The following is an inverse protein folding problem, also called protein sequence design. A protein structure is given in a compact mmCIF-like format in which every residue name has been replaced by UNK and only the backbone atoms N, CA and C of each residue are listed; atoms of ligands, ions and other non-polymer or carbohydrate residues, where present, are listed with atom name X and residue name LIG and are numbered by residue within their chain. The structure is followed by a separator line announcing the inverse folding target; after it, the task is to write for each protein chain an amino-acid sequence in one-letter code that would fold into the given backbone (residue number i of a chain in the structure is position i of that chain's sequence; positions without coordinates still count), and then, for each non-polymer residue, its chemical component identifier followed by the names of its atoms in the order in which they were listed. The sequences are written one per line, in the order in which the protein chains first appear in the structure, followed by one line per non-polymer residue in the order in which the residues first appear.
data_IF_376735872842
#
_entry.id   IF_376735872842
#
_cell.length_a   1.000
_cell.length_b   1.000
_cell.length_c   1.000
_cell.angle_alpha   90.00
_cell.angle_beta   90.00
_cell.angle_gamma   90.00
#
_symmetry.space_group_name_H-M   'P 1'
#
loop_
_entity.id
_entity.type
_entity.pdbx_description
1 polymer ?
#
# COMPACT_ATOMS: atom_id res chain seq x y z
N UNK A 1 -30.31 -28.06 27.47
CA UNK A 1 -31.94 -28.15 28.48
C UNK A 1 -32.91 -29.05 27.01
N UNK A 2 -33.15 -28.12 26.24
CA UNK A 2 -33.63 -28.42 25.29
C UNK A 2 -33.95 -29.47 23.89
N UNK A 3 -32.37 -29.26 23.34
CA UNK A 3 -31.37 -30.22 22.74
C UNK A 3 -31.87 -29.63 21.48
N UNK A 4 -33.10 -29.02 20.67
CA UNK A 4 -33.73 -28.59 19.19
C UNK A 4 -34.35 -27.44 20.17
N UNK A 5 -34.28 -26.55 18.37
CA UNK A 5 -35.20 -25.44 18.31
C UNK A 5 -36.39 -25.51 18.47
N UNK A 6 -37.21 -26.92 18.06
CA UNK A 6 -38.49 -27.27 17.98
C UNK A 6 -38.95 -27.59 19.74
N UNK A 7 -37.95 -28.05 20.31
CA UNK A 7 -38.49 -28.00 21.73
C UNK A 7 -38.19 -27.34 22.30
N UNK A 8 -37.39 -25.76 22.06
CA UNK A 8 -37.49 -24.91 23.01
C UNK A 8 -38.82 -24.10 22.73
N UNK A 9 -39.27 -24.64 21.36
CA UNK A 9 -40.75 -23.54 21.02
C UNK A 9 -41.63 -24.49 21.34
N UNK A 10 -41.54 -25.54 22.21
CA UNK A 10 -42.79 -26.68 22.84
C UNK A 10 -42.75 -26.43 24.18
N UNK A 11 -41.90 -25.85 24.58
CA UNK A 11 -41.67 -25.33 26.15
C UNK A 11 -41.01 -23.97 26.85
N UNK A 12 -41.65 -23.14 25.61
CA UNK A 12 -41.63 -21.32 25.80
C UNK A 12 -42.12 -21.18 27.22
N UNK A 13 -42.82 -21.53 27.93
CA UNK A 13 -43.09 -21.38 29.66
C UNK A 13 -42.21 -21.78 30.40
N UNK A 14 -41.10 -22.54 30.34
CA UNK A 14 -40.10 -22.76 30.82
C UNK A 14 -38.61 -21.71 30.51
N UNK A 15 -39.05 -20.36 30.11
CA UNK A 15 -38.10 -19.63 29.73
C UNK A 15 -37.97 -18.68 30.41
N UNK A 16 -37.13 -17.69 30.45
CA UNK A 16 -37.32 -16.31 31.23
C UNK A 16 -37.87 -15.71 30.04
N UNK A 17 -38.58 -14.48 30.91
CA UNK A 17 -40.04 -13.24 30.41
C UNK A 17 -39.35 -12.99 28.76
N UNK A 18 -37.71 -12.33 29.19
CA UNK A 18 -36.94 -12.18 28.44
C UNK A 18 -36.34 -13.01 26.92
N UNK A 19 -36.39 -14.12 27.75
CA UNK A 19 -35.91 -15.42 26.68
C UNK A 19 -37.33 -15.75 25.82
N UNK A 20 -38.55 -15.78 26.38
CA UNK A 20 -39.99 -16.20 25.85
C UNK A 20 -40.18 -15.04 24.81
N UNK A 21 -39.91 -13.70 25.04
CA UNK A 21 -39.90 -12.67 24.37
C UNK A 21 -39.18 -12.54 22.90
N UNK A 22 -37.77 -13.00 23.22
CA UNK A 22 -36.69 -13.14 22.41
C UNK A 22 -37.03 -14.34 21.41
N UNK A 23 -37.55 -14.80 21.58
CA UNK A 23 -37.50 -16.23 20.44
C UNK A 23 -39.69 -16.21 20.11
N UNK A 24 -40.35 -15.76 20.52
CA UNK A 24 -41.53 -15.44 20.17
C UNK A 24 -41.42 -13.98 18.66
N UNK A 25 -40.48 -13.56 19.24
CA UNK A 25 -40.24 -12.55 17.86
C UNK A 25 -39.77 -12.74 17.10
N UNK A 26 -38.63 -13.77 17.28
CA UNK A 26 -38.39 -14.53 16.01
C UNK A 26 -38.53 -15.64 15.21
N UNK A 27 -39.98 -16.11 16.23
CA UNK A 27 -40.50 -17.11 15.53
C UNK A 27 -40.73 -17.28 14.04
N UNK A 28 -41.12 -16.06 13.01
CA UNK A 28 -40.85 -15.92 11.62
C UNK A 28 -39.38 -15.77 10.69
N UNK A 29 -38.47 -16.48 11.72
CA UNK A 29 -37.39 -15.99 10.90
C UNK A 29 -36.31 -17.31 11.41
N UNK A 30 -36.71 -17.71 12.35
CA UNK A 30 -35.95 -18.97 13.13
C UNK A 30 -36.03 -20.25 12.01
N UNK A 31 -36.26 -20.28 11.39
CA UNK A 31 -35.98 -21.83 10.23
C UNK A 31 -35.35 -21.42 8.97
N UNK A 32 -35.23 -19.65 8.45
CA UNK A 32 -34.41 -19.34 7.57
C UNK A 32 -32.99 -19.05 8.20
N UNK A 33 -32.75 -18.88 9.35
CA UNK A 33 -31.74 -18.59 10.12
C UNK A 33 -30.99 -20.04 10.55
N UNK A 34 -31.83 -21.11 10.74
CA UNK A 34 -31.52 -22.53 11.11
C UNK A 34 -30.98 -23.23 9.40
N UNK A 35 -31.45 -22.63 7.95
CA UNK A 35 -31.33 -23.27 7.00
C UNK A 35 -30.40 -22.16 6.38
N UNK A 36 -29.74 -20.96 6.79
CA UNK A 36 -28.07 -20.50 6.82
C UNK A 36 -27.06 -20.83 7.53
N UNK A 37 -27.65 -21.05 8.75
CA UNK A 37 -26.40 -21.69 9.40
C UNK A 37 -26.25 -23.27 9.13
N UNK A 38 -26.91 -24.19 8.35
CA UNK A 38 -26.35 -25.39 8.65
C UNK A 38 -26.05 -25.46 7.09
N UNK A 39 -24.79 -26.20 7.97
CA UNK A 39 -23.47 -26.34 6.34
C UNK A 39 -24.49 -27.81 5.21
N UNK A 40 -24.38 -27.74 4.09
CA UNK A 40 -24.69 -27.99 2.86
C UNK A 40 -23.65 -28.99 2.85
N UNK A 41 -24.46 -30.25 2.90
CA UNK A 41 -22.95 -31.48 2.99
C UNK A 41 -23.16 -32.59 1.50
N UNK A 42 -24.73 -32.30 0.69
CA UNK A 42 -24.94 -32.76 -0.76
C UNK A 42 -25.02 -32.40 -1.32
N UNK A 43 -23.87 -31.33 -1.70
CA UNK A 43 -23.58 -30.70 -3.11
C UNK A 43 -22.49 -31.50 -3.78
N UNK A 44 -22.71 -31.49 -4.78
CA UNK A 44 -22.29 -32.25 -5.82
C UNK A 44 -21.05 -31.78 -6.32
N UNK A 45 -19.96 -32.28 -5.96
CA UNK A 45 -18.98 -31.67 -6.11
C UNK A 45 -18.13 -32.67 -7.30
N UNK A 46 -17.97 -32.09 -8.38
CA UNK A 46 -17.40 -33.06 -9.80
C UNK A 46 -15.99 -33.26 -9.82
N UNK A 47 -15.74 -33.32 -8.44
CA UNK A 47 -14.08 -33.79 -8.35
C UNK A 47 -13.42 -35.06 -7.08
N UNK A 48 -13.01 -35.95 -7.83
CA UNK A 48 -12.52 -37.03 -7.11
C UNK A 48 -11.82 -37.05 -5.59
N UNK A 49 -11.35 -37.42 -4.54
CA UNK A 49 -10.56 -36.83 -3.96
C UNK A 49 -8.98 -37.34 -4.21
N UNK A 50 -9.31 -38.47 -4.85
CA UNK A 50 -7.76 -38.55 -5.65
C UNK A 50 -7.24 -37.42 -6.55
N UNK A 51 -8.17 -36.74 -7.03
CA UNK A 51 -7.80 -34.91 -7.83
C UNK A 51 -7.53 -34.39 -6.91
N UNK A 52 -7.55 -34.14 -5.25
CA UNK A 52 -6.94 -33.04 -4.90
C UNK A 52 -5.96 -33.48 -4.06
N UNK A 53 -5.17 -34.36 -4.51
CA UNK A 53 -3.90 -34.99 -3.87
C UNK A 53 -2.96 -33.60 -4.24
N UNK A 54 -2.38 -33.29 -3.25
CA UNK A 54 -1.29 -32.54 -4.07
C UNK A 54 0.38 -33.31 -3.75
N UNK A 55 0.84 -33.07 -5.04
CA UNK A 55 2.30 -33.61 -5.44
C UNK A 55 2.78 -33.12 -4.94
N UNK A 56 2.54 -31.52 -4.40
CA UNK A 56 4.20 -31.30 -3.53
C UNK A 56 5.16 -30.25 -4.29
N UNK A 57 5.04 -30.25 -5.31
CA UNK A 57 5.46 -29.33 -6.16
C UNK A 57 4.79 -27.98 -6.93
N UNK A 58 5.49 -27.22 -6.32
CA UNK A 58 4.81 -25.71 -7.08
C UNK A 58 5.07 -25.45 -8.08
N UNK A 59 4.54 -25.26 -9.39
CA UNK A 59 4.64 -25.05 -10.83
C UNK A 59 5.56 -23.56 -10.69
N UNK A 60 5.47 -23.39 -12.42
CA UNK A 60 5.67 -21.81 -12.90
C UNK A 60 4.50 -21.06 -12.96
N UNK A 61 3.05 -21.79 -13.73
CA UNK A 61 2.08 -21.22 -13.17
C UNK A 61 1.28 -21.02 -11.65
N UNK A 62 1.82 -21.20 -10.63
CA UNK A 62 1.41 -21.10 -9.26
C UNK A 62 2.43 -19.81 -8.93
N UNK A 63 3.89 -19.63 -9.31
CA UNK A 63 4.24 -18.18 -9.23
C UNK A 63 3.60 -17.34 -10.16
N UNK A 64 3.17 -17.41 -10.76
CA UNK A 64 2.49 -16.31 -11.86
C UNK A 64 1.08 -15.85 -11.07
N UNK A 65 0.51 -16.98 -10.77
CA UNK A 65 -0.50 -16.83 -9.52
C UNK A 65 -0.35 -15.38 -8.20
N UNK A 66 0.97 -16.30 -8.04
CA UNK A 66 1.10 -15.58 -6.61
C UNK A 66 1.86 -14.01 -6.86
N UNK A 67 2.23 -13.52 -8.14
CA UNK A 67 2.47 -12.38 -8.73
C UNK A 67 1.39 -11.79 -8.44
N UNK A 68 0.33 -12.53 -9.61
CA UNK A 68 -0.98 -11.59 -10.15
C UNK A 68 -1.77 -11.07 -8.93
N UNK A 69 -1.88 -12.35 -7.90
CA UNK A 69 -2.73 -11.70 -6.66
C UNK A 69 -1.81 -10.77 -5.59
N UNK A 70 -0.83 -11.16 -5.91
CA UNK A 70 0.62 -10.14 -4.64
C UNK A 70 0.63 -11.27 -3.37
N UNK A 71 0.60 -11.90 -3.40
CA UNK A 71 0.69 -13.16 -2.36
C UNK A 71 2.40 -13.34 -1.86
N UNK A 72 2.93 -11.76 -1.36
CA UNK A 72 4.20 -11.84 -1.05
C UNK A 72 4.61 -12.65 -0.19
N UNK A 73 4.15 -13.08 0.66
CA UNK A 73 4.25 -13.71 2.17
C UNK A 73 4.68 -15.26 1.47
N UNK A 74 3.72 -15.99 0.76
CA UNK A 74 3.85 -17.44 -0.21
C UNK A 74 4.73 -17.28 -0.84
N UNK A 75 5.31 -15.97 -1.40
CA UNK A 75 6.78 -16.39 -2.46
C UNK A 75 7.45 -17.61 -1.98
N UNK A 76 8.22 -16.86 -0.47
CA UNK A 76 9.25 -18.06 0.09
C UNK A 76 8.60 -19.83 0.04
N UNK A 77 7.76 -19.91 -0.18
CA UNK A 77 7.43 -21.49 -0.31
C UNK A 77 7.79 -22.05 -1.52
N UNK A 78 7.72 -21.12 -2.54
CA UNK A 78 8.05 -21.49 -4.01
C UNK A 78 9.51 -21.94 -4.29
N UNK A 79 10.16 -22.17 -3.43
CA UNK A 79 11.48 -22.36 -3.08
C UNK A 79 12.48 -21.80 -4.64
N UNK A 80 13.10 -22.69 -5.63
CA UNK A 80 13.52 -21.80 -6.92
C UNK A 80 12.24 -21.86 -7.99
N UNK A 81 11.72 -22.30 -8.23
CA UNK A 81 10.41 -21.90 -8.79
C UNK A 81 10.22 -20.74 -9.21
N UNK A 82 10.79 -20.37 -9.97
CA UNK A 82 10.24 -19.17 -10.86
C UNK A 82 9.06 -18.90 -12.01
N UNK A 83 8.65 -17.24 -11.44
CA UNK A 83 7.29 -16.94 -12.98
C UNK A 83 7.70 -17.24 -14.18
N UNK A 84 6.69 -17.87 -15.11
CA UNK A 84 6.62 -18.12 -16.44
C UNK A 84 7.55 -16.35 -17.52
N UNK A 85 6.91 -15.43 -16.64
CA UNK A 85 7.34 -14.25 -17.37
C UNK A 85 7.88 -13.80 -16.55
N UNK A 86 9.53 -13.58 -16.73
CA UNK A 86 10.46 -12.50 -16.18
C UNK A 86 10.10 -11.10 -16.48
N UNK A 87 9.90 -10.81 -15.80
CA UNK A 87 9.70 -9.35 -15.91
C UNK A 87 10.80 -8.60 -15.50
N UNK A 88 11.73 -7.85 -17.13
CA UNK A 88 12.91 -7.21 -16.71
C UNK A 88 12.60 -5.79 -15.64
N UNK A 89 13.38 -5.91 -14.69
CA UNK A 89 13.68 -4.75 -13.93
C UNK A 89 13.59 -3.58 -14.97
N UNK A 90 12.33 -2.45 -14.82
CA UNK A 90 12.48 -1.41 -15.19
C UNK A 90 13.81 -0.44 -14.67
N UNK A 91 14.44 -0.48 -15.17
CA UNK A 91 15.84 0.70 -14.67
C UNK A 91 15.52 1.80 -14.74
N UNK A 92 15.24 3.21 -14.03
CA UNK A 92 15.16 4.28 -14.34
C UNK A 92 16.25 4.82 -14.58
N UNK A 93 16.54 5.46 -16.11
CA UNK A 93 17.09 6.63 -17.15
C UNK A 93 16.80 7.72 -16.13
N UNK A 94 17.75 8.61 -15.73
CA UNK A 94 17.87 9.96 -15.67
C UNK A 94 19.01 10.74 -15.91
N UNK A 95 19.12 12.20 -15.55
CA UNK A 95 20.21 12.70 -16.18
C UNK A 95 20.97 13.91 -14.82
N UNK A 96 21.67 13.66 -14.42
CA UNK A 96 22.19 14.30 -13.18
C UNK A 96 21.76 15.95 -13.89
N UNK A 97 21.75 16.73 -13.34
CA UNK A 97 22.09 18.24 -13.71
C UNK A 97 22.61 19.34 -12.44
N UNK A 98 23.05 20.60 -12.71
CA UNK A 98 22.78 21.25 -11.63
C UNK A 98 21.86 21.69 -10.95
N UNK A 99 21.66 22.01 -9.50
CA UNK A 99 20.34 22.67 -9.34
C UNK A 99 19.66 23.99 -9.67
N UNK A 100 20.56 24.74 -9.81
CA UNK A 100 19.69 25.84 -11.02
C UNK A 100 19.18 25.70 -12.08
N UNK A 101 19.62 24.59 -12.93
CA UNK A 101 19.27 24.12 -14.04
C UNK A 101 17.89 23.52 -13.51
N UNK A 102 17.99 22.77 -12.71
CA UNK A 102 16.24 21.64 -11.60
C UNK A 102 15.54 23.10 -11.59
N UNK A 103 15.70 24.25 -10.88
CA UNK A 103 14.83 25.23 -10.36
C UNK A 103 14.41 25.69 -11.77
N UNK A 104 15.17 25.74 -12.72
CA UNK A 104 14.86 26.56 -14.13
C UNK A 104 13.39 26.04 -14.13
N UNK A 105 13.79 24.52 -14.61
CA UNK A 105 12.81 23.56 -15.31
C UNK A 105 11.44 23.67 -14.19
N UNK A 106 11.82 23.21 -12.84
CA UNK A 106 10.60 23.25 -12.04
C UNK A 106 9.62 24.57 -11.91
N UNK A 107 10.10 25.71 -12.12
CA UNK A 107 8.93 26.68 -12.37
C UNK A 107 8.45 26.63 -13.53
N UNK A 108 8.94 26.71 -14.99
CA UNK A 108 8.71 26.00 -15.98
C UNK A 108 7.53 25.16 -16.10
N UNK A 109 7.85 24.19 -15.31
CA UNK A 109 6.96 23.09 -15.39
C UNK A 109 5.76 22.92 -14.51
N UNK A 110 5.94 23.80 -13.68
CA UNK A 110 5.22 23.75 -12.37
C UNK A 110 5.04 22.97 -11.55
N UNK A 111 6.12 22.17 -11.52
CA UNK A 111 6.31 20.48 -11.06
C UNK A 111 7.65 20.39 -10.62
N UNK A 112 8.10 19.64 -9.61
CA UNK A 112 9.13 18.86 -9.49
C UNK A 112 8.69 17.42 -7.97
N UNK A 113 9.64 16.70 -7.87
CA UNK A 113 9.71 15.32 -6.67
C UNK A 113 10.96 16.05 -6.03
N UNK A 114 11.00 16.03 -4.50
CA UNK A 114 11.64 16.66 -3.76
C UNK A 114 12.07 15.96 -2.18
N UNK A 115 13.16 15.25 -1.86
CA UNK A 115 13.42 14.88 -0.61
C UNK A 115 14.79 15.33 -0.13
N UNK A 116 14.27 16.03 1.10
CA UNK A 116 15.23 16.58 1.98
C UNK A 116 15.71 15.89 3.15
N UNK A 117 17.11 15.36 3.09
CA UNK A 117 17.44 14.84 4.24
C UNK A 117 17.98 15.41 5.34
N UNK A 118 18.10 14.26 6.40
CA UNK A 118 18.62 15.37 7.61
C UNK A 118 20.23 14.64 7.94
N UNK A 119 20.49 15.02 8.90
CA UNK A 119 21.94 15.18 9.18
C UNK A 119 21.84 13.43 10.21
N UNK A 120 20.75 13.38 10.95
CA UNK A 120 20.52 12.30 12.33
C UNK A 120 18.50 12.50 12.15
N UNK A 121 18.45 11.28 12.50
CA UNK A 121 16.73 11.16 12.33
C UNK A 121 15.64 12.62 13.78
N UNK A 122 14.86 12.55 12.83
CA UNK A 122 14.24 13.12 13.77
C UNK A 122 13.51 14.99 13.48
N UNK A 123 12.74 15.87 13.43
CA UNK A 123 12.77 17.27 13.30
C UNK A 123 13.82 18.26 13.53
N UNK A 124 14.50 17.95 14.36
CA UNK A 124 15.51 18.78 15.02
C UNK A 124 16.92 18.83 14.08
N UNK A 125 16.75 17.53 13.00
CA UNK A 125 18.32 17.24 12.00
C UNK A 125 18.30 18.23 11.53
N UNK A 126 19.75 19.05 11.02
CA UNK A 126 20.27 20.09 10.14
C UNK A 126 19.64 19.23 9.07
N UNK A 127 19.36 19.97 8.09
CA UNK A 127 19.51 19.64 6.52
C UNK A 127 20.51 19.26 6.25
N UNK A 128 20.92 18.24 5.62
CA UNK A 128 22.71 17.64 5.07
C UNK A 128 22.29 17.39 3.45
N UNK A 129 21.61 17.59 2.88
CA UNK A 129 20.86 17.44 1.72
C UNK A 129 19.81 17.23 0.62
N UNK A 130 19.46 17.83 -0.32
CA UNK A 130 18.08 18.36 -0.73
C UNK A 130 18.45 17.91 -2.41
N UNK A 131 17.68 16.22 -2.48
CA UNK A 131 17.20 16.29 -3.97
C UNK A 131 16.02 16.69 -4.52
N UNK A 132 16.48 16.79 -5.74
CA UNK A 132 15.22 17.60 -6.72
C UNK A 132 14.92 16.71 -7.91
N UNK A 133 13.93 16.27 -8.26
CA UNK A 133 13.67 15.45 -9.62
C UNK A 133 12.56 16.25 -10.58
N UNK A 134 12.76 16.54 -11.80
CA UNK A 134 11.91 17.33 -12.78
C UNK A 134 11.97 16.52 -13.97
N UNK A 135 11.21 16.93 -14.62
CA UNK A 135 10.56 15.96 -16.15
C UNK A 135 10.62 17.17 -17.09
N UNK A 136 11.26 17.00 -18.06
CA UNK A 136 11.32 17.72 -19.22
C UNK A 136 11.67 17.07 -20.59
N UNK A 137 10.55 17.16 -21.53
CA UNK A 137 10.34 16.44 -22.63
C UNK A 137 10.19 14.79 -22.06
N UNK A 138 9.46 14.24 -21.16
CA UNK A 138 9.55 12.85 -21.12
C UNK A 138 10.96 12.35 -20.49
N UNK A 139 11.99 13.20 -20.38
CA UNK A 139 12.89 12.95 -19.69
C UNK A 139 12.85 13.07 -18.03
N UNK A 140 13.55 12.18 -17.05
CA UNK A 140 14.29 12.54 -15.87
C UNK A 140 15.29 13.22 -15.92
N UNK A 141 15.45 14.51 -14.46
CA UNK A 141 16.32 15.06 -14.53
C UNK A 141 16.54 15.19 -12.87
N UNK A 142 17.45 14.77 -12.30
CA UNK A 142 17.74 14.78 -10.85
C UNK A 142 19.04 15.82 -10.89
N UNK A 143 18.93 16.36 -9.52
CA UNK A 143 19.95 17.80 -8.86
C UNK A 143 19.75 17.34 -7.68
N UNK A 144 21.30 17.22 -7.13
CA UNK A 144 21.34 17.23 -5.66
C UNK A 144 22.34 18.58 -5.50
N UNK A 145 21.82 18.89 -3.76
CA UNK A 145 22.72 20.46 -3.73
C UNK A 145 21.97 20.79 -1.89
N UNK A 146 22.54 21.54 -1.34
CA UNK A 146 22.17 22.55 -0.26
C UNK A 146 20.69 22.88 -0.57
N UNK A 147 19.76 22.90 0.85
CA UNK A 147 18.35 23.31 0.61
C UNK A 147 18.83 25.20 0.44
N UNK A 148 19.67 26.00 0.36
CA UNK A 148 19.68 27.36 -0.63
C UNK A 148 19.69 27.40 -2.05
N UNK A 149 20.57 26.01 -2.71
CA UNK A 149 20.51 25.81 -3.91
C UNK A 149 19.14 25.86 -4.33
N UNK A 150 18.81 25.21 -3.60
CA UNK A 150 16.65 24.68 -4.03
C UNK A 150 15.68 26.14 -3.85
N UNK A 151 16.56 26.98 -2.47
CA UNK A 151 15.74 28.08 -1.55
C UNK A 151 14.31 28.49 -2.92
N UNK A 152 14.82 28.81 -4.04
CA UNK A 152 13.37 29.75 -4.88
C UNK A 152 12.76 28.59 -5.30
N UNK A 153 12.60 27.40 -5.75
CA UNK A 153 11.87 26.02 -5.77
C UNK A 153 11.05 25.68 -4.60
N UNK A 154 11.85 25.91 -3.66
CA UNK A 154 11.08 25.23 -2.05
C UNK A 154 9.70 26.26 -1.99
N UNK A 155 10.17 27.31 -1.86
CA UNK A 155 9.72 28.88 -1.52
C UNK A 155 8.18 29.04 -2.59
N UNK A 156 8.31 28.34 -3.73
CA UNK A 156 7.68 28.76 -5.14
C UNK A 156 6.14 28.31 -4.88
N UNK A 157 5.27 29.17 -4.64
CA UNK A 157 3.69 28.47 -4.34
C UNK A 157 2.94 28.44 -5.88
N UNK A 158 3.73 28.28 -6.64
CA UNK A 158 3.22 28.21 -8.41
C UNK A 158 3.92 26.77 -8.75
N UNK A 159 4.48 26.46 -7.91
CA UNK A 159 5.46 24.88 -8.15
C UNK A 159 4.67 23.65 -7.24
N UNK A 160 4.16 22.70 -7.92
CA UNK A 160 3.58 21.65 -7.06
C UNK A 160 4.68 20.50 -6.62
N UNK A 161 4.75 20.14 -5.57
CA UNK A 161 5.63 19.22 -4.92
C UNK A 161 5.18 17.89 -4.60
N UNK A 162 5.72 17.00 -5.38
CA UNK A 162 6.02 15.28 -5.21
C UNK A 162 7.07 15.05 -4.06
N UNK A 163 6.32 14.22 -3.29
CA UNK A 163 7.21 13.59 -2.28
C UNK A 163 6.70 12.70 -1.61
N UNK A 164 7.55 12.10 -0.93
CA UNK A 164 7.00 11.14 0.55
C UNK A 164 7.19 11.58 1.82
N UNK A 165 6.47 11.29 2.71
CA UNK A 165 6.48 12.35 4.13
C UNK A 165 7.02 13.40 3.96
N UNK A 166 5.90 14.57 3.06
CA UNK A 166 6.33 15.41 3.02
C UNK A 166 5.87 16.39 3.83
N UNK A 167 5.16 16.07 4.96
CA UNK A 167 4.88 16.29 6.45
C UNK A 167 6.06 16.35 7.10
N UNK A 168 6.77 15.43 7.17
CA UNK A 168 8.32 15.60 8.10
C UNK A 168 9.30 16.36 6.89
N UNK A 169 9.54 16.32 5.55
CA UNK A 169 10.19 17.39 5.18
C UNK A 169 9.99 18.24 5.76
N UNK A 170 8.70 19.02 5.67
CA UNK A 170 8.42 20.44 5.92
C UNK A 170 8.30 20.63 7.19
N UNK A 171 8.53 20.04 8.56
CA UNK A 171 9.01 19.98 9.24
C UNK A 171 10.86 20.57 9.53
N UNK A 172 11.18 19.45 9.11
CA UNK A 172 12.92 19.33 8.75
C UNK A 172 13.52 20.97 8.24
N UNK A 173 12.37 21.34 7.14
CA UNK A 173 12.49 22.89 6.29
C UNK A 173 12.33 23.69 7.17
N UNK A 174 11.16 23.67 8.05
CA UNK A 174 10.73 25.12 8.87
C UNK A 174 11.87 24.80 10.04
N UNK A 175 12.47 23.89 10.30
CA UNK A 175 13.16 23.71 11.82
C UNK A 175 14.69 24.67 11.06
N UNK A 176 14.87 24.44 9.59
CA UNK A 176 16.23 24.94 9.15
C UNK A 176 16.16 26.31 8.61
N UNK A 177 14.71 26.85 8.95
CA UNK A 177 14.64 28.52 8.44
C UNK A 177 14.59 28.37 6.73
N UNK A 178 13.79 27.52 6.25
CA UNK A 178 12.97 27.05 4.92
C UNK A 178 11.57 27.02 5.36
N UNK A 179 10.76 27.43 3.93
CA UNK A 179 9.16 27.19 3.83
C UNK A 179 9.19 26.87 2.79
N UNK A 180 8.35 25.28 2.83
CA UNK A 180 7.87 24.51 1.77
C UNK A 180 6.68 24.83 1.59
N UNK A 181 6.68 25.49 0.01
CA UNK A 181 5.21 26.32 0.13
C UNK A 181 4.77 25.46 -1.16
N UNK A 182 3.37 26.21 -2.16
CA UNK A 182 2.61 25.23 -2.85
C UNK A 182 2.06 24.54 -2.58
N UNK A 183 1.41 23.89 -3.46
CA UNK A 183 0.65 22.62 -3.78
C UNK A 183 1.41 21.17 -3.27
N UNK A 184 1.34 20.50 -2.68
CA UNK A 184 1.73 19.04 -1.66
C UNK A 184 0.91 17.87 -2.70
N UNK A 185 1.89 16.66 -3.50
CA UNK A 185 1.35 15.57 -3.31
C UNK A 185 2.08 14.65 -2.74
N UNK A 186 2.11 14.42 -1.96
CA UNK A 186 2.18 13.03 -0.57
C UNK A 186 1.74 11.53 -0.70
N UNK A 187 3.11 10.70 -1.29
CA UNK A 187 2.64 10.05 -2.38
C UNK A 187 2.28 8.83 -1.23
N UNK A 188 2.78 8.95 -0.04
CA UNK A 188 1.95 8.59 1.30
C UNK A 188 0.71 8.43 1.60
N UNK A 189 0.45 9.39 1.69
CA UNK A 189 -1.32 9.91 1.80
C UNK A 189 -2.13 9.42 0.23
N UNK A 190 -2.01 10.15 -0.36
CA UNK A 190 -2.47 9.39 -1.85
C UNK A 190 -2.96 8.21 -1.87
N UNK A 191 -2.20 7.33 -1.46
CA UNK A 191 -1.89 5.79 -1.06
C UNK A 191 -2.73 5.55 -0.52
N UNK A 192 -2.32 6.11 1.11
CA UNK A 192 -3.37 5.62 2.27
C UNK A 192 -4.91 5.91 1.40
N UNK A 193 -5.47 6.43 0.88
CA UNK A 193 -6.80 7.26 0.79
C UNK A 193 -7.35 6.38 -0.77
N UNK A 194 -6.47 5.37 -1.22
CA UNK A 194 -6.52 4.49 -2.38
C UNK A 194 -6.55 3.12 -1.70
N UNK A 195 -5.67 2.98 -1.46
CA UNK A 195 -5.73 1.77 -0.33
C UNK A 195 -5.01 1.50 1.34
N UNK A 196 -6.29 2.13 2.07
CA UNK A 196 -6.12 1.81 3.82
C UNK A 196 -5.69 0.87 4.19
N UNK A 197 -5.63 -0.21 4.07
CA UNK A 197 -5.25 -1.63 4.62
C UNK A 197 -3.73 -2.20 3.71
N UNK A 198 -3.32 -1.30 3.04
CA UNK A 198 -1.74 -1.88 2.52
C UNK A 198 -1.04 -0.70 2.81
N UNK A 199 0.41 -1.32 3.01
CA UNK A 199 1.50 -1.14 3.29
C UNK A 199 1.52 0.28 2.82
N UNK A 200 1.90 1.34 2.94
CA UNK A 200 2.58 2.40 1.93
C UNK A 200 4.09 3.05 2.42
N UNK A 201 4.66 1.92 2.61
CA UNK A 201 6.42 1.96 2.38
C UNK A 201 6.52 2.09 1.14
N UNK A 202 7.68 3.45 1.15
CA UNK A 202 7.83 3.65 -0.38
C UNK A 202 9.07 2.42 -1.36
N UNK A 203 9.32 1.74 -0.80
CA UNK A 203 10.06 0.38 -1.34
C UNK A 203 8.97 -0.09 -1.80
N UNK A 204 7.97 -0.43 -0.85
CA UNK A 204 6.56 -1.47 -0.70
C UNK A 204 6.14 -0.41 -2.49
N UNK A 205 5.80 0.81 -2.27
CA UNK A 205 5.10 1.35 -3.08
C UNK A 205 5.79 1.17 -4.76
N UNK A 206 7.40 1.62 -4.83
CA UNK A 206 7.78 1.27 -5.83
C UNK A 206 7.78 -0.16 -6.63
N UNK A 207 7.98 -1.26 -5.55
CA UNK A 207 7.92 -2.56 -5.97
C UNK A 207 6.49 -2.88 -7.08
N UNK A 208 5.54 -2.06 -5.86
CA UNK A 208 3.50 -2.30 -6.77
C UNK A 208 2.92 -1.71 -7.85
N UNK A 209 3.53 -0.75 -8.10
CA UNK A 209 3.74 0.14 -9.10
C UNK A 209 4.85 0.29 -10.38
N UNK A 210 5.44 -0.01 -9.73
CA UNK A 210 6.18 0.16 -10.93
C UNK A 210 7.09 -0.60 -11.41
N UNK A 211 7.06 -1.77 -10.30
CA UNK A 211 7.93 -2.92 -10.53
C UNK A 211 9.91 -2.90 -10.25
N UNK A 212 10.00 -2.12 -9.47
CA UNK A 212 11.21 -1.75 -8.99
C UNK A 212 11.76 -1.66 -7.64
N UNK A 213 12.76 -2.86 -7.51
CA UNK A 213 12.90 -2.84 -5.80
C UNK A 213 14.18 -1.46 -5.94
N UNK A 214 13.99 -0.81 -4.89
CA UNK A 214 15.17 0.29 -3.88
C UNK A 214 15.82 -0.75 -3.26
N UNK A 215 17.02 0.23 -3.22
CA UNK A 215 18.08 -0.68 -2.80
C UNK A 215 17.91 0.31 -1.25
N UNK A 216 17.70 -0.13 -0.42
CA UNK A 216 18.36 -0.22 0.87
C UNK A 216 19.23 0.98 0.78
N UNK A 217 19.24 1.80 0.73
CA UNK A 217 20.07 3.03 1.02
C UNK A 217 21.18 2.70 2.53
N UNK A 218 22.04 1.95 2.57
CA UNK A 218 22.80 1.78 3.78
C UNK A 218 22.44 2.98 5.28
N UNK A 219 22.85 2.33 6.13
CA UNK A 219 22.26 3.56 7.04
C UNK A 219 23.81 4.42 7.70
#
# INVERSE_FOLDING_TARGET
KFGTVENIYAHLDELTPKQREAFVNAEGHIKLSHDLVTIKTDIDIPVSSDEMLIDGEYTPEVADLFEKYEFGSLRKHLGNVQPSVVKEEKKLSFTIIQPSEAVSIAQKEGRCAIITEGDQPGMFANISKVTAAVMQNGSCMVAEGSAEDFRSMIGNTGITKYGYDLKGQRNLMIHNGFRLEGKFMDIELMHYLVNPEKSHKIDILAKSYLDMNLEESAP
#
